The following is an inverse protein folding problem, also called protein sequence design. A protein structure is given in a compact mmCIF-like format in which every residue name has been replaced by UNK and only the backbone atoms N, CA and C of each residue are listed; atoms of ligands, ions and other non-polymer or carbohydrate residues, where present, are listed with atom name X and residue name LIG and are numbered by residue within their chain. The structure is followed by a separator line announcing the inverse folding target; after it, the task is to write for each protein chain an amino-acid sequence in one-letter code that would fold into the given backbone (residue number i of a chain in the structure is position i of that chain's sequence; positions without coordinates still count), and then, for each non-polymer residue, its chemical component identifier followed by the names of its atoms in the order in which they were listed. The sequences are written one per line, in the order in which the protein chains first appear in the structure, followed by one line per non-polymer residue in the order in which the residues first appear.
data_IF_207282060783
#
_entry.id   IF_207282060783
#
_cell.length_a   1.000
_cell.length_b   1.000
_cell.length_c   1.000
_cell.angle_alpha   90.00
_cell.angle_beta   90.00
_cell.angle_gamma   90.00
#
_symmetry.space_group_name_H-M   'P 1'
#
loop_
_entity.id
_entity.type
_entity.pdbx_description
1 polymer ?
#
# COMPACT_ATOMS: atom_id res chain seq x y z
N UNK A 1 -64.62 67.77 3.28
CA UNK A 1 -65.10 67.29 1.75
C UNK A 1 -64.31 66.49 0.85
N UNK A 2 -64.49 65.79 0.61
CA UNK A 2 -64.26 64.36 -0.83
C UNK A 2 -62.75 63.56 -0.31
N UNK A 3 -63.92 62.56 -0.28
CA UNK A 3 -63.58 61.24 -1.16
C UNK A 3 -62.41 60.67 -1.28
N UNK A 4 -62.09 59.35 -1.22
CA UNK A 4 -62.18 58.12 -1.70
C UNK A 4 -61.27 57.98 -3.17
N UNK A 5 -60.70 57.10 -2.29
CA UNK A 5 -60.31 56.32 -3.81
C UNK A 5 -59.54 54.61 -3.19
N UNK A 6 -60.02 53.99 -3.32
CA UNK A 6 -59.19 52.11 -3.25
C UNK A 6 -58.77 52.15 -4.30
N UNK A 7 -57.62 51.71 -3.85
CA UNK A 7 -56.41 50.80 -5.24
C UNK A 7 -55.59 49.41 -4.38
N UNK A 8 -56.52 48.51 -4.82
CA UNK A 8 -55.80 46.62 -4.22
C UNK A 8 -54.55 47.00 -5.61
N UNK A 9 -53.69 46.21 -4.60
CA UNK A 9 -53.09 45.45 -5.70
C UNK A 9 -51.96 44.51 -5.25
N UNK A 10 -52.12 43.31 -5.79
CA UNK A 10 -51.93 42.12 -6.01
C UNK A 10 -50.58 42.08 -4.87
N UNK A 11 -50.74 40.75 -3.73
CA UNK A 11 -49.87 39.65 -3.67
C UNK A 11 -49.18 39.14 -4.79
N UNK A 12 -47.60 39.59 -4.80
CA UNK A 12 -47.19 38.44 -5.24
C UNK A 12 -45.72 38.27 -4.90
N UNK A 13 -46.10 36.91 -4.25
CA UNK A 13 -45.46 35.69 -3.50
C UNK A 13 -44.23 35.25 -4.42
N UNK A 14 -43.31 35.41 -4.08
CA UNK A 14 -41.53 35.02 -4.64
C UNK A 14 -41.61 34.22 -4.01
N UNK A 15 -41.74 33.10 -4.42
CA UNK A 15 -41.36 31.34 -3.54
C UNK A 15 -39.86 31.56 -4.06
N UNK A 16 -39.21 31.57 -2.71
CA UNK A 16 -37.48 31.60 -2.50
C UNK A 16 -37.97 30.08 -2.39
N UNK A 17 -36.82 29.41 -3.72
CA UNK A 17 -36.43 28.06 -4.07
C UNK A 17 -35.45 27.78 -3.08
N UNK A 18 -35.51 27.08 -2.04
CA UNK A 18 -34.05 26.81 -1.14
C UNK A 18 -33.64 25.44 -2.25
N UNK A 19 -32.84 25.68 -3.19
CA UNK A 19 -32.52 24.39 -3.09
C UNK A 19 -31.27 23.95 -2.44
N UNK A 20 -31.33 23.15 -1.37
CA UNK A 20 -30.94 21.64 -0.89
C UNK A 20 -29.94 21.38 -1.43
N UNK A 21 -28.43 21.88 -1.53
CA UNK A 21 -27.23 21.31 -1.99
C UNK A 21 -26.90 19.86 -0.57
N UNK A 22 -27.92 18.59 -0.42
CA UNK A 22 -27.47 17.31 -0.21
C UNK A 22 -25.70 17.57 -0.94
N UNK A 23 -24.61 17.85 -0.32
CA UNK A 23 -23.28 17.35 0.02
C UNK A 23 -23.36 15.62 0.14
N UNK A 24 -23.65 14.67 -0.42
CA UNK A 24 -23.35 13.46 -0.22
C UNK A 24 -21.99 12.78 -0.22
N UNK A 25 -21.56 13.20 1.06
CA UNK A 25 -19.85 12.80 1.59
C UNK A 25 -20.44 10.66 1.26
N UNK A 26 -20.63 10.48 0.34
CA UNK A 26 -20.46 9.03 0.49
C UNK A 26 -19.25 8.49 -0.07
N UNK A 27 -18.51 8.24 1.12
CA UNK A 27 -17.70 7.21 1.24
C UNK A 27 -18.17 5.68 1.37
N UNK A 28 -18.36 5.54 0.26
CA UNK A 28 -18.75 4.08 0.15
C UNK A 28 -17.47 3.21 -0.18
N UNK A 29 -16.02 2.93 0.23
CA UNK A 29 -14.73 2.60 0.13
C UNK A 29 -15.32 1.28 0.62
N UNK A 30 -15.78 0.23 0.07
CA UNK A 30 -16.03 -1.29 0.44
C UNK A 30 -15.16 -2.12 -0.73
N UNK A 31 -14.01 -0.87 -1.10
CA UNK A 31 -13.21 -2.36 -1.78
C UNK A 31 -12.06 -2.09 -0.68
N UNK A 32 -10.65 -3.62 -0.99
CA UNK A 32 -9.48 -3.11 -0.31
C UNK A 32 -9.18 -1.68 -0.51
N UNK A 33 -8.44 -0.79 0.19
CA UNK A 33 -8.02 0.27 0.36
C UNK A 33 -6.69 0.48 -0.44
N UNK A 34 -7.15 1.20 -1.79
CA UNK A 34 -6.15 0.57 -2.81
C UNK A 34 -5.15 1.83 -2.97
N UNK A 35 -4.03 1.70 -2.04
CA UNK A 35 -3.07 2.86 -1.50
C UNK A 35 -2.57 3.58 -2.39
N UNK A 36 -2.13 4.44 -2.91
CA UNK A 36 -1.84 5.43 -4.11
C UNK A 36 -0.54 4.64 -5.03
N UNK A 37 0.08 4.01 -4.41
CA UNK A 37 1.21 3.65 -5.10
C UNK A 37 0.95 2.04 -4.92
N UNK A 38 -0.34 1.80 -5.17
CA UNK A 38 -0.93 0.12 -5.53
C UNK A 38 -0.90 -0.87 -4.48
N UNK A 39 -0.53 -2.02 -4.28
CA UNK A 39 -1.05 -3.11 -3.52
C UNK A 39 0.32 -3.93 -2.91
N UNK A 40 0.40 -4.74 -2.03
CA UNK A 40 1.36 -5.71 -1.46
C UNK A 40 0.32 -6.60 -0.35
N UNK A 41 0.60 -7.46 -0.46
CA UNK A 41 0.28 -8.32 0.12
C UNK A 41 0.90 -9.92 0.19
N UNK A 42 0.93 -10.67 1.48
CA UNK A 42 1.50 -11.95 1.70
C UNK A 42 1.01 -13.19 2.70
N UNK A 43 1.31 -13.87 3.39
CA UNK A 43 1.49 -14.35 4.61
C UNK A 43 2.71 -14.82 5.52
N UNK A 44 2.66 -13.99 6.58
CA UNK A 44 3.71 -13.79 7.59
C UNK A 44 3.60 -15.44 8.59
N UNK A 45 4.32 -15.75 8.77
CA UNK A 45 3.90 -17.52 9.77
C UNK A 45 2.71 -17.82 9.33
N UNK A 46 2.05 -17.98 7.84
CA UNK A 46 0.85 -18.59 7.66
C UNK A 46 -0.37 -17.52 8.10
N UNK A 47 -0.15 -16.40 8.64
CA UNK A 47 -1.25 -15.55 8.94
C UNK A 47 -1.04 -14.23 7.50
N UNK A 48 -2.59 -14.01 7.08
CA UNK A 48 -2.27 -13.23 6.24
C UNK A 48 -2.09 -11.47 6.84
N UNK A 49 -1.09 -10.89 5.81
CA UNK A 49 -1.20 -9.77 5.83
C UNK A 49 -1.27 -8.83 4.47
N UNK A 50 -1.52 -7.77 4.62
CA UNK A 50 -2.04 -6.81 3.83
C UNK A 50 -0.97 -5.20 4.27
N UNK A 51 -0.34 -4.84 2.48
CA UNK A 51 -0.06 -3.37 2.91
C UNK A 51 -1.36 -2.23 3.39
N UNK A 52 -1.82 -1.50 4.51
CA UNK A 52 -3.06 -1.10 4.03
C UNK A 52 -2.77 0.72 4.38
N UNK A 53 -1.67 0.71 5.77
CA UNK A 53 -1.11 2.00 5.74
C UNK A 53 0.37 3.05 4.74
N UNK A 54 0.73 2.14 4.36
CA UNK A 54 1.44 2.63 3.40
C UNK A 54 2.33 1.52 2.47
N UNK A 55 2.53 2.21 1.18
CA UNK A 55 3.34 1.11 0.50
C UNK A 55 4.72 2.37 -0.06
N UNK A 56 5.91 2.18 -0.21
CA UNK A 56 6.60 2.79 -0.84
C UNK A 56 7.80 1.34 -1.57
N UNK A 57 7.87 2.23 -2.47
CA UNK A 57 8.20 1.43 -3.77
C UNK A 57 8.97 2.77 -4.78
N UNK A 58 10.31 2.00 -5.19
CA UNK A 58 11.72 2.64 -5.69
C UNK A 58 11.92 1.99 -6.40
N UNK A 59 12.84 2.74 -7.63
CA UNK A 59 13.04 1.51 -9.12
C UNK A 59 13.87 2.99 -9.78
N UNK A 60 15.45 2.79 -9.46
CA UNK A 60 16.34 3.18 -10.26
C UNK A 60 17.78 2.96 -9.76
N UNK A 61 18.17 2.86 -10.69
CA UNK A 61 19.93 2.68 -11.88
C UNK A 61 19.55 1.20 -11.31
N UNK A 62 18.51 0.25 -12.00
CA UNK A 62 18.08 -1.00 -11.71
C UNK A 62 18.44 -1.44 -10.34
N UNK A 63 17.70 -0.77 -9.56
CA UNK A 63 18.02 -1.32 -7.97
C UNK A 63 16.31 -1.04 -7.73
N UNK A 64 15.11 -2.16 -7.44
CA UNK A 64 14.05 -1.94 -7.21
C UNK A 64 14.20 -2.35 -5.49
N UNK A 65 13.36 -1.23 -5.00
CA UNK A 65 12.96 -1.45 -3.08
C UNK A 65 11.37 -1.04 -3.04
N UNK A 66 10.93 -2.09 -2.60
CA UNK A 66 9.67 -2.05 -2.09
C UNK A 66 9.33 -2.73 -0.63
N UNK A 67 8.48 -1.66 -0.18
CA UNK A 67 7.95 -2.08 1.50
C UNK A 67 6.38 -1.41 1.65
N UNK A 68 6.02 -2.42 2.49
CA UNK A 68 4.42 -1.90 2.84
C UNK A 68 4.26 -2.32 4.15
N UNK A 69 2.96 -1.87 4.41
CA UNK A 69 2.98 -1.31 6.33
C UNK A 69 1.61 -1.33 6.20
N UNK A 70 1.31 -2.68 7.13
CA UNK A 70 -0.22 -2.45 8.01
C UNK A 70 -0.82 -1.80 8.93
N UNK A 71 -1.96 -1.79 9.23
CA UNK A 71 -2.25 -0.54 10.05
C UNK A 71 -1.97 -1.03 11.71
N UNK A 72 -1.31 -2.22 11.85
CA UNK A 72 -0.52 -3.02 13.20
C UNK A 72 0.92 -2.24 13.45
N UNK A 73 1.02 -1.30 12.75
CA UNK A 73 2.63 -0.96 11.78
C UNK A 73 3.70 -2.53 12.02
N UNK A 74 2.86 -3.51 11.36
CA UNK A 74 4.33 -4.32 10.78
C UNK A 74 4.64 -3.79 9.08
N UNK A 75 5.88 -4.21 8.95
CA UNK A 75 6.21 -3.79 7.74
C UNK A 75 6.79 -5.19 7.03
N UNK A 76 7.00 -5.43 5.88
CA UNK A 76 7.38 -6.21 4.89
C UNK A 76 8.14 -5.50 3.37
N UNK A 77 8.84 -5.63 3.20
CA UNK A 77 9.62 -5.18 2.15
C UNK A 77 10.48 -6.06 1.77
N UNK A 78 11.63 -6.00 0.06
CA UNK A 78 12.20 -6.48 0.01
C UNK A 78 13.32 -5.61 -1.28
N UNK A 79 14.27 -6.06 -1.82
CA UNK A 79 14.79 -5.13 -3.02
C UNK A 79 15.86 -6.25 -3.65
N UNK A 80 16.41 -5.96 -4.79
CA UNK A 80 16.90 -6.51 -5.94
C UNK A 80 17.40 -5.83 -6.97
N UNK A 81 18.70 -6.49 -7.78
CA UNK A 81 19.10 -5.70 -8.61
C UNK A 81 18.67 -5.87 -9.83
N UNK A 82 17.55 -5.09 -10.55
CA UNK A 82 16.44 -5.57 -11.52
C UNK A 82 16.57 -5.68 -13.02
N UNK A 83 17.38 -5.77 -14.26
CA UNK A 83 17.40 -4.78 -15.25
C UNK A 83 16.21 -5.45 -16.28
N UNK A 84 15.50 -6.48 -15.66
CA UNK A 84 14.47 -7.08 -16.55
C UNK A 84 13.78 -7.88 -15.60
N UNK A 85 12.23 -8.19 -16.56
CA UNK A 85 11.79 -9.56 -15.61
C UNK A 85 12.66 -10.70 -15.67
N UNK A 86 12.06 -11.55 -14.25
CA UNK A 86 12.76 -13.10 -14.18
C UNK A 86 12.85 -12.92 -12.38
N UNK A 87 13.41 -14.42 -12.11
CA UNK A 87 13.30 -14.66 -11.09
C UNK A 87 14.66 -14.60 -10.63
N UNK A 88 14.86 -13.73 -8.90
CA UNK A 88 16.09 -13.46 -8.09
C UNK A 88 15.86 -14.06 -6.80
N UNK A 89 16.63 -14.69 -6.76
CA UNK A 89 17.08 -15.53 -5.55
C UNK A 89 17.96 -14.57 -4.42
N UNK A 90 17.51 -14.59 -3.08
CA UNK A 90 18.04 -14.16 -1.84
C UNK A 90 19.36 -15.05 -1.71
N UNK A 91 20.48 -14.77 -1.84
CA UNK A 91 21.48 -16.46 -1.53
C UNK A 91 22.80 -14.94 -1.64
N UNK A 92 23.71 -15.95 -0.79
CA UNK A 92 24.94 -15.01 -0.34
C UNK A 92 25.61 -13.94 -1.34
N UNK A 93 25.25 -14.29 -2.42
CA UNK A 93 26.16 -13.69 -3.17
C UNK A 93 25.34 -12.98 -4.60
N UNK A 94 23.87 -12.80 -3.76
CA UNK A 94 22.57 -11.77 -4.46
C UNK A 94 22.23 -10.94 -3.76
N UNK A 95 22.48 -9.44 -5.05
CA UNK A 95 21.71 -8.33 -3.98
C UNK A 95 20.53 -8.64 -3.71
N UNK A 96 19.87 -9.21 -3.91
CA UNK A 96 18.76 -9.12 -3.15
C UNK A 96 18.20 -9.88 -1.77
N UNK A 97 17.34 -9.08 -1.15
CA UNK A 97 17.15 -8.94 0.16
C UNK A 97 15.88 -9.23 0.51
N UNK A 98 15.38 -9.21 1.82
CA UNK A 98 13.90 -9.42 2.20
C UNK A 98 13.82 -8.71 3.68
N UNK A 99 12.85 -8.33 4.07
CA UNK A 99 12.47 -7.76 5.54
C UNK A 99 11.29 -8.07 6.42
N UNK A 100 11.50 -8.23 7.48
CA UNK A 100 9.90 -7.80 8.43
C UNK A 100 10.28 -6.94 9.42
N UNK A 101 9.29 -6.20 9.72
CA UNK A 101 9.55 -5.27 10.97
C UNK A 101 8.44 -5.94 11.83
N UNK A 102 8.54 -5.96 13.14
CA UNK A 102 7.27 -6.32 14.03
C UNK A 102 7.63 -5.65 15.19
N UNK A 103 6.91 -4.68 15.89
CA UNK A 103 7.04 -4.13 17.06
C UNK A 103 8.49 -3.95 17.63
N UNK A 104 9.17 -3.18 17.14
CA UNK A 104 10.57 -2.86 16.99
C UNK A 104 11.01 -3.90 17.20
N UNK A 105 10.89 -4.99 16.53
CA UNK A 105 11.88 -6.23 15.75
C UNK A 105 12.29 -6.27 14.30
N UNK A 106 13.03 -6.72 14.12
CA UNK A 106 13.66 -7.24 12.96
C UNK A 106 14.40 -8.69 12.24
N UNK A 107 13.87 -8.89 11.45
CA UNK A 107 14.34 -9.93 10.68
C UNK A 107 14.52 -9.77 9.19
N UNK A 108 15.80 -10.17 8.76
CA UNK A 108 16.23 -10.18 7.49
C UNK A 108 16.92 -11.41 6.96
N UNK A 109 16.35 -11.47 5.25
CA UNK A 109 16.86 -12.73 4.52
C UNK A 109 17.80 -11.99 3.70
N UNK A 110 19.12 -11.69 3.62
CA UNK A 110 19.93 -11.56 2.80
C UNK A 110 21.44 -12.17 3.07
N UNK A 111 22.21 -12.08 2.22
CA UNK A 111 23.46 -13.09 1.90
C UNK A 111 23.85 -14.19 2.67
N UNK A 112 23.99 -14.45 3.57
CA UNK A 112 24.44 -15.89 4.74
C UNK A 112 22.82 -15.92 5.54
N UNK A 113 21.93 -15.00 5.70
CA UNK A 113 21.36 -15.44 6.74
C UNK A 113 19.95 -15.05 5.76
N UNK A 114 19.22 -16.64 6.02
CA UNK A 114 17.74 -16.14 5.53
C UNK A 114 18.39 -16.92 4.01
N UNK A 115 16.68 -17.06 3.61
CA UNK A 115 17.05 -17.60 1.70
C UNK A 115 15.00 -16.91 1.60
N UNK A 116 15.27 -17.23 -0.24
CA UNK A 116 14.03 -17.27 -0.72
C UNK A 116 13.95 -16.75 -2.15
N UNK A 117 12.97 -16.06 -2.66
CA UNK A 117 12.63 -15.96 -3.81
C UNK A 117 11.84 -14.30 -4.32
N UNK A 118 12.43 -13.71 -4.96
CA UNK A 118 11.71 -12.64 -5.63
C UNK A 118 11.75 -12.29 -7.39
N UNK A 119 10.44 -12.96 -7.82
CA UNK A 119 9.60 -12.74 -9.16
C UNK A 119 9.17 -11.44 -9.33
N UNK A 120 10.09 -10.89 -10.46
CA UNK A 120 9.52 -9.76 -11.48
C UNK A 120 8.59 -9.72 -12.33
N UNK A 121 7.56 -10.29 -12.98
CA UNK A 121 6.52 -10.57 -13.55
C UNK A 121 6.19 -9.35 -15.10
N UNK A 122 6.34 -7.80 -14.43
CA UNK A 122 6.59 -6.95 -15.07
C UNK A 122 7.52 -6.06 -14.51
N UNK A 123 8.31 -5.04 -15.16
CA UNK A 123 8.52 -3.48 -14.62
C UNK A 123 9.03 -2.52 -15.44
N UNK A 124 8.68 -1.28 -15.37
CA UNK A 124 8.71 -0.57 -16.33
C UNK A 124 9.20 0.87 -15.64
N UNK A 125 9.38 2.35 -16.41
CA UNK A 125 9.68 3.41 -15.29
C UNK A 125 8.92 3.59 -14.13
N UNK A 126 7.81 3.35 -14.53
CA UNK A 126 6.51 3.67 -13.55
C UNK A 126 5.49 2.89 -12.57
N UNK A 127 6.43 1.86 -12.51
CA UNK A 127 5.43 0.78 -11.70
C UNK A 127 6.51 -1.04 -12.08
N UNK A 128 5.96 -1.74 -10.91
CA UNK A 128 6.37 -3.17 -11.17
C UNK A 128 5.39 -4.06 -10.54
N UNK A 129 5.42 -5.40 -11.20
CA UNK A 129 4.35 -6.29 -10.73
C UNK A 129 5.23 -7.60 -10.13
N UNK A 130 4.87 -8.54 -9.20
CA UNK A 130 5.15 -9.39 -9.31
C UNK A 130 4.88 -10.33 -8.14
N UNK A 131 5.66 -11.43 -7.35
CA UNK A 131 5.64 -12.33 -6.40
C UNK A 131 7.31 -12.38 -5.60
N UNK A 132 6.82 -12.42 -4.16
CA UNK A 132 7.94 -12.50 -3.74
C UNK A 132 7.84 -14.12 -2.24
N UNK A 133 8.57 -14.12 -1.77
CA UNK A 133 8.38 -15.36 -0.41
C UNK A 133 9.97 -15.19 -0.40
N UNK A 134 10.17 -15.90 1.19
CA UNK A 134 11.52 -15.92 2.17
C UNK A 134 11.18 -15.94 3.31
N UNK A 135 12.52 -16.45 3.79
CA UNK A 135 12.83 -16.89 5.22
C UNK A 135 13.43 -15.63 5.86
N UNK A 136 13.36 -15.31 6.86
CA UNK A 136 13.89 -13.84 7.35
C UNK A 136 14.44 -15.16 9.09
N UNK A 137 15.99 -14.22 8.87
CA UNK A 137 16.15 -14.52 10.35
C UNK A 137 16.24 -13.72 11.14
N UNK A 138 16.69 -13.58 12.77
CA UNK A 138 16.13 -12.27 13.65
C UNK A 138 17.56 -11.65 13.47
N UNK A 139 17.29 -10.01 13.55
CA UNK A 139 19.23 -9.42 13.74
C UNK A 139 19.13 -9.15 14.73
N UNK A 140 19.91 -9.30 15.16
CA UNK A 140 20.64 -8.94 16.86
C UNK A 140 20.70 -7.60 17.03
N UNK A 141 20.44 -7.76 18.33
CA UNK A 141 20.34 -6.72 18.67
C UNK A 141 18.60 -5.68 18.61
N UNK A 142 17.89 -6.28 18.18
CA UNK A 142 15.89 -5.99 17.75
C UNK A 142 15.39 -6.82 18.99
N UNK A 143 15.73 -7.80 19.52
CA UNK A 143 15.05 -8.33 20.46
C UNK A 143 13.88 -9.76 19.53
N UNK A 144 14.34 -10.00 18.02
CA UNK A 144 13.83 -10.72 17.50
C UNK A 144 14.71 -11.77 17.59
N UNK A 145 13.42 -13.03 17.67
CA UNK A 145 13.82 -14.31 18.19
C UNK A 145 13.02 -15.27 16.70
N UNK A 146 13.72 -16.77 16.54
CA UNK A 146 13.02 -17.58 15.73
C UNK A 146 12.91 -17.02 14.28
N UNK A 147 12.81 -17.65 13.00
CA UNK A 147 12.67 -17.22 11.66
C UNK A 147 11.49 -16.44 11.32
N UNK A 148 11.40 -15.47 10.29
CA UNK A 148 9.57 -15.15 10.28
C UNK A 148 9.73 -15.62 8.72
N UNK A 149 8.32 -16.43 8.23
CA UNK A 149 8.41 -17.40 7.00
C UNK A 149 7.25 -16.08 6.27
N UNK A 150 7.62 -15.75 5.16
CA UNK A 150 6.98 -14.93 4.14
C UNK A 150 6.59 -15.27 2.67
N UNK A 151 5.34 -16.30 2.70
CA UNK A 151 4.81 -16.76 1.92
C UNK A 151 3.77 -16.25 1.09
N UNK A 152 3.26 -16.37 -0.33
CA UNK A 152 2.22 -16.03 -1.02
C UNK A 152 1.94 -14.35 -1.23
N UNK A 153 3.69 -14.20 -1.26
CA UNK A 153 3.62 -12.79 -1.81
C UNK A 153 3.21 -12.33 -2.79
N UNK A 154 2.03 -11.29 -2.98
CA UNK A 154 2.11 -10.80 -3.84
C UNK A 154 2.49 -8.81 -4.36
N UNK A 155 2.19 -8.54 -5.34
CA UNK A 155 2.69 -6.91 -5.57
C UNK A 155 2.36 -6.27 -6.62
N UNK A 156 1.88 -5.63 -6.89
CA UNK A 156 1.69 -4.41 -7.94
C UNK A 156 1.96 -3.06 -7.64
N UNK A 157 3.15 -2.27 -7.67
CA UNK A 157 3.12 -0.74 -7.18
C UNK A 157 3.28 -0.44 -8.72
N UNK A 158 3.48 1.51 -8.03
CA UNK A 158 3.75 2.18 -8.97
C UNK A 158 5.03 3.06 -8.02
N UNK A 159 5.65 4.13 -8.73
CA UNK A 159 7.01 4.60 -8.94
C UNK A 159 6.72 6.30 -9.18
#
# INVERSE_FOLDING_TARGET
MGVAAWRRAARTSAGAMIVALAVGCGSDSTGPDVLDNGSMSAKIDGASWSATTAIAATYNSNILGIAGTDAAGRSVGFGAAVSAPGTFTIAVTSPANGLVNEAGKAWQAAGAVGSGTITITAISATGAKGTFQFTAAPVAGTGATGNKVVTEGVFDVTF
#
